data_IF_974377359125
#
_entry.id   IF_974377359125
#
_cell.length_a   1.000
_cell.length_b   1.000
_cell.length_c   1.000
_cell.angle_alpha   90.00
_cell.angle_beta   90.00
_cell.angle_gamma   90.00
#
_symmetry.space_group_name_H-M   'P 1'
#
loop_
_entity.id
_entity.type
_entity.pdbx_description
1 polymer ?
#
# COMPACT_ATOMS: atom_id res chain seq x y z
N UNK A 1 -1.22 -11.82 30.41
CA UNK A 1 -1.37 -12.57 28.96
C UNK A 1 -3.09 -12.27 28.31
N UNK A 2 -3.26 -11.72 28.90
CA UNK A 2 -5.11 -11.09 28.23
C UNK A 2 -4.72 -10.71 27.01
N UNK A 3 -3.93 -9.24 27.13
CA UNK A 3 -3.38 -8.81 25.79
C UNK A 3 -3.32 -9.42 24.26
N UNK A 4 -1.93 -9.92 24.35
CA UNK A 4 -1.84 -10.88 23.21
C UNK A 4 -3.13 -11.73 22.50
N UNK A 5 -4.00 -12.24 23.52
CA UNK A 5 -4.83 -13.56 23.11
C UNK A 5 -5.56 -12.39 21.83
N UNK A 6 -6.12 -10.98 22.72
CA UNK A 6 -7.34 -9.62 21.67
C UNK A 6 -6.09 -9.15 20.91
N UNK A 7 -4.88 -9.39 20.14
CA UNK A 7 -4.38 -8.71 19.33
C UNK A 7 -5.00 -9.91 18.37
N UNK A 8 -4.50 -11.45 18.81
CA UNK A 8 -4.50 -12.04 18.29
C UNK A 8 -5.52 -12.70 17.39
N UNK A 9 -6.86 -12.78 18.17
CA UNK A 9 -8.52 -12.29 17.67
C UNK A 9 -8.64 -11.76 16.64
N UNK A 10 -8.02 -10.11 16.60
CA UNK A 10 -7.89 -9.18 16.01
C UNK A 10 -7.47 -9.42 14.49
N UNK A 11 -6.07 -9.95 14.66
CA UNK A 11 -5.32 -10.70 13.34
C UNK A 11 -6.00 -11.57 12.47
N UNK A 12 -7.10 -12.55 13.39
CA UNK A 12 -8.04 -13.75 12.89
C UNK A 12 -9.65 -12.91 12.68
N UNK A 13 -9.55 -11.23 12.65
CA UNK A 13 -10.91 -11.42 12.03
C UNK A 13 -10.70 -11.26 10.37
N UNK A 14 -12.06 -12.13 10.09
CA UNK A 14 -12.44 -12.21 8.99
C UNK A 14 -11.85 -10.96 7.60
N UNK A 15 -11.78 -9.84 8.17
CA UNK A 15 -11.58 -9.06 7.49
C UNK A 15 -9.97 -8.49 7.09
N UNK A 16 -9.31 -8.87 7.72
CA UNK A 16 -7.62 -8.63 7.98
C UNK A 16 -6.93 -9.87 7.18
N UNK A 17 -7.99 -10.91 7.59
CA UNK A 17 -7.30 -12.38 6.87
C UNK A 17 -8.03 -12.22 5.58
N UNK A 18 -9.15 -11.59 4.64
CA UNK A 18 -9.34 -11.24 3.69
C UNK A 18 -8.39 -10.01 3.24
N UNK A 19 -7.58 -9.40 4.05
CA UNK A 19 -7.29 -8.41 3.64
C UNK A 19 -5.32 -9.12 2.89
N UNK A 20 -4.75 -10.09 3.73
CA UNK A 20 -3.17 -10.23 3.87
C UNK A 20 -3.55 -11.47 2.02
N UNK A 21 -4.86 -11.87 1.75
CA UNK A 21 -5.00 -12.78 0.54
C UNK A 21 -5.56 -11.97 -0.50
N UNK A 22 -5.97 -10.69 -0.21
CA UNK A 22 -5.64 -9.81 -0.98
C UNK A 22 -5.22 -9.31 -1.82
N UNK A 23 -3.83 -8.72 -0.74
CA UNK A 23 -2.87 -8.09 -1.06
C UNK A 23 -1.82 -9.20 -1.71
N UNK A 24 -1.83 -10.45 -1.07
CA UNK A 24 -1.07 -11.49 -2.15
C UNK A 24 -1.76 -11.38 -3.37
N UNK A 25 -2.80 -12.02 -3.57
CA UNK A 25 -3.54 -11.68 -5.07
C UNK A 25 -3.43 -10.40 -5.70
N UNK A 26 -3.21 -9.20 -5.11
CA UNK A 26 -3.29 -7.77 -5.96
C UNK A 26 -1.24 -7.71 -6.31
N UNK A 27 -0.70 -8.06 -5.57
CA UNK A 27 0.91 -8.44 -5.89
C UNK A 27 0.71 -9.53 -7.06
N UNK A 28 0.46 -10.18 -7.00
CA UNK A 28 0.75 -11.66 -8.08
C UNK A 28 -0.22 -11.05 -9.53
N UNK A 29 -1.30 -10.45 -9.37
CA UNK A 29 -1.86 -10.04 -10.57
C UNK A 29 -0.96 -8.65 -10.98
N UNK A 30 -0.94 -7.83 -10.19
CA UNK A 30 0.32 -6.63 -10.61
C UNK A 30 1.33 -6.98 -11.49
N UNK A 31 2.20 -7.48 -11.11
CA UNK A 31 3.35 -8.33 -11.49
C UNK A 31 2.84 -8.96 -13.01
N UNK A 32 1.82 -9.63 -13.18
CA UNK A 32 1.13 -10.29 -14.78
C UNK A 32 0.80 -9.55 -15.23
N UNK A 33 0.07 -7.98 -14.69
CA UNK A 33 -0.57 -7.20 -15.43
C UNK A 33 0.81 -6.43 -16.36
N UNK A 34 1.82 -6.26 -15.46
CA UNK A 34 2.95 -5.71 -15.63
C UNK A 34 4.10 -6.26 -16.91
N UNK A 35 4.11 -7.71 -16.59
CA UNK A 35 4.96 -8.10 -17.75
C UNK A 35 4.21 -8.84 -18.86
N UNK A 36 2.78 -8.94 -18.79
CA UNK A 36 2.20 -8.66 -19.75
C UNK A 36 2.30 -7.55 -21.19
N UNK A 37 2.08 -6.67 -20.09
CA UNK A 37 2.33 -5.32 -21.08
C UNK A 37 3.56 -4.75 -21.67
N UNK A 38 3.96 -4.99 -20.38
CA UNK A 38 5.67 -5.19 -21.25
C UNK A 38 6.17 -6.28 -22.09
N UNK A 39 5.71 -7.35 -22.00
CA UNK A 39 6.02 -8.29 -23.56
C UNK A 39 5.16 -7.54 -24.54
N UNK A 40 3.94 -7.05 -24.59
CA UNK A 40 2.86 -6.50 -25.81
C UNK A 40 3.60 -5.18 -26.28
N UNK A 41 3.97 -4.04 -25.76
CA UNK A 41 4.64 -2.98 -26.31
C UNK A 41 5.98 -3.27 -26.83
N UNK A 42 6.79 -4.60 -26.05
CA UNK A 42 7.53 -4.68 -26.59
C UNK A 42 7.46 -5.74 -28.33
N UNK A 43 6.97 -5.71 -28.58
CA UNK A 43 6.86 -6.20 -30.29
C UNK A 43 6.35 -5.23 -30.81
N UNK A 44 6.38 -3.80 -30.65
CA UNK A 44 6.08 -2.25 -30.86
C UNK A 44 7.41 -1.76 -31.51
N UNK A 45 7.64 -1.50 -32.76
CA UNK A 45 9.34 -1.11 -33.35
C UNK A 45 9.14 0.15 -32.47
N UNK A 46 10.05 1.19 -32.29
CA UNK A 46 10.36 2.53 -31.96
C UNK A 46 9.41 2.83 -30.81
N UNK A 47 8.58 1.83 -29.91
CA UNK A 47 8.23 2.66 -28.66
C UNK A 47 9.21 2.50 -27.31
N UNK A 48 9.10 2.91 -26.50
CA UNK A 48 9.35 2.80 -25.25
C UNK A 48 8.80 2.15 -24.60
N UNK A 49 8.91 0.55 -24.53
CA UNK A 49 8.11 -0.44 -24.25
C UNK A 49 7.96 -0.24 -22.65
N UNK A 50 8.82 -0.05 -22.01
CA UNK A 50 9.39 0.42 -20.49
C UNK A 50 8.07 1.31 -20.09
N UNK A 51 8.09 2.55 -20.56
CA UNK A 51 7.31 3.54 -20.17
C UNK A 51 5.94 3.18 -20.37
N UNK A 52 5.29 2.64 -21.15
CA UNK A 52 4.28 2.68 -21.36
C UNK A 52 3.61 1.55 -20.56
N UNK A 53 4.01 0.65 -20.80
CA UNK A 53 4.00 -0.89 -19.81
C UNK A 53 3.86 -0.29 -17.98
N UNK A 54 4.45 0.36 -17.60
CA UNK A 54 4.52 1.18 -16.35
C UNK A 54 3.74 1.81 -16.35
N UNK A 55 2.82 3.21 -16.90
CA UNK A 55 1.87 3.57 -17.17
C UNK A 55 0.39 3.13 -17.36
N UNK A 56 0.64 2.04 -18.39
CA UNK A 56 -1.14 1.75 -18.51
C UNK A 56 -1.11 0.49 -17.11
N UNK A 57 0.15 -0.28 -17.35
CA UNK A 57 0.55 -1.32 -15.79
C UNK A 57 -0.05 -0.58 -14.46
N UNK A 58 0.00 0.42 -13.67
CA UNK A 58 -0.08 1.29 -13.18
C UNK A 58 -1.23 1.42 -13.11
N UNK A 59 -2.08 2.22 -13.70
CA UNK A 59 -3.44 2.36 -13.99
C UNK A 59 -4.34 1.09 -13.80
N UNK A 60 -4.35 -0.23 -14.38
CA UNK A 60 -4.47 -1.28 -14.78
C UNK A 60 -4.51 -1.97 -13.17
N UNK A 61 -3.31 -2.23 -12.64
CA UNK A 61 -3.18 -2.51 -11.59
C UNK A 61 -3.98 -1.89 -10.05
N UNK A 62 -3.92 -0.59 -10.49
CA UNK A 62 -4.97 0.56 -9.20
C UNK A 62 -6.31 0.00 -8.77
N UNK A 63 -6.25 0.66 -10.23
CA UNK A 63 -8.07 0.17 -10.41
C UNK A 63 -8.46 -1.50 -10.52
N UNK A 64 -7.70 -2.57 -10.44
CA UNK A 64 -8.03 -3.86 -10.01
C UNK A 64 -8.12 -3.69 -8.69
N UNK A 65 -7.12 -3.32 -8.17
CA UNK A 65 -6.80 -3.04 -6.34
C UNK A 65 -8.10 -2.53 -6.21
N UNK A 66 -8.68 -1.55 -6.36
CA UNK A 66 -9.66 -0.87 -5.91
C UNK A 66 -10.86 -2.10 -6.10
N UNK A 67 -11.06 -2.45 -7.01
CA UNK A 67 -11.89 -3.73 -7.07
C UNK A 67 -11.73 -5.05 -6.25
N UNK A 68 -10.90 -5.31 -5.88
CA UNK A 68 -10.25 -6.34 -4.77
C UNK A 68 -10.67 -6.20 -3.74
N UNK A 69 -9.92 -5.03 -3.01
CA UNK A 69 -9.81 -4.40 -1.61
C UNK A 69 -11.30 -3.98 -1.28
N UNK A 70 -12.03 -3.25 -2.52
CA UNK A 70 -13.89 -3.07 -1.90
C UNK A 70 -14.05 -4.25 -2.07
N UNK A 71 -14.03 -4.58 -2.90
CA UNK A 71 -15.35 -6.29 -3.14
C UNK A 71 -15.06 -7.32 -1.75
N UNK A 72 -13.74 -7.79 -1.60
CA UNK A 72 -13.34 -8.98 -0.98
C UNK A 72 -13.20 -8.71 0.82
N UNK A 73 -12.41 -7.01 0.39
CA UNK A 73 -11.72 -6.47 1.81
C UNK A 73 -13.23 -5.89 2.94
N UNK A 74 -13.98 -4.81 2.25
CA UNK A 74 -14.60 -3.82 2.74
C UNK A 74 -16.18 -4.32 2.26
N UNK A 75 -16.06 -5.23 1.68
CA UNK A 75 -17.50 -5.59 1.19
C UNK A 75 -18.35 -4.44 0.05
N UNK A 76 -17.80 -3.38 -0.37
CA UNK A 76 -18.25 -2.32 -0.89
C UNK A 76 -18.30 -2.07 -2.11
N UNK A 77 -18.62 -2.32 -3.05
CA UNK A 77 -18.66 -1.81 -4.41
C UNK A 77 -18.96 -0.80 -5.00
N UNK A 78 -19.04 1.09 -4.43
CA UNK A 78 -19.50 2.14 -4.52
C UNK A 78 -18.20 2.64 -5.45
N UNK A 79 -18.19 2.73 -6.79
CA UNK A 79 -17.24 3.28 -7.57
C UNK A 79 -17.12 4.58 -7.13
N UNK A 80 -17.82 5.91 -6.14
CA UNK A 80 -17.78 7.14 -6.32
C UNK A 80 -16.20 7.09 -5.18
N UNK A 81 -15.88 5.81 -4.30
CA UNK A 81 -14.55 5.91 -3.46
C UNK A 81 -13.48 5.84 -4.17
N UNK A 82 -13.34 5.73 -5.89
CA UNK A 82 -12.34 5.18 -6.38
C UNK A 82 -11.08 6.73 -6.36
N UNK A 83 -11.72 7.84 -6.26
CA UNK A 83 -11.17 9.11 -5.88
C UNK A 83 -10.29 9.11 -4.25
N UNK A 84 -11.23 8.22 -3.43
CA UNK A 84 -10.64 8.28 -2.03
C UNK A 84 -9.40 7.41 -2.05
N UNK A 85 -9.74 5.99 -2.71
CA UNK A 85 -9.12 5.34 -3.23
C UNK A 85 -7.68 5.61 -3.28
N UNK A 86 -7.52 6.31 -4.84
CA UNK A 86 -6.64 6.92 -5.51
C UNK A 86 -5.61 7.60 -3.74
N UNK A 87 -6.41 8.82 -3.64
CA UNK A 87 -5.58 9.25 -2.81
C UNK A 87 -4.38 8.85 -1.90
N UNK A 88 -5.62 7.43 -1.53
CA UNK A 88 -4.41 6.86 -0.19
C UNK A 88 -3.57 6.04 -0.89
N UNK A 89 -3.80 5.58 -1.98
CA UNK A 89 -2.28 5.19 -3.33
C UNK A 89 -1.38 6.02 -2.78
N UNK A 90 -1.59 7.33 -3.96
CA UNK A 90 -0.65 8.02 -3.57
C UNK A 90 -0.12 8.40 -2.34
N UNK A 91 -0.41 8.71 -1.49
CA UNK A 91 0.14 9.01 -0.15
C UNK A 91 1.00 7.64 0.37
N UNK A 92 0.55 6.29 0.01
CA UNK A 92 1.35 4.62 0.39
C UNK A 92 2.32 5.12 -0.93
N UNK A 93 2.75 5.64 -2.08
CA UNK A 93 3.46 5.12 -2.80
C UNK A 93 4.76 6.66 -2.58
N UNK A 94 4.43 8.00 -2.23
CA UNK A 94 4.97 8.44 -1.63
C UNK A 94 5.98 8.18 -0.47
N UNK A 95 5.06 7.40 0.77
CA UNK A 95 5.70 6.45 1.68
C UNK A 95 6.35 5.55 1.13
N UNK A 96 6.06 4.94 0.46
CA UNK A 96 7.14 3.51 0.18
C UNK A 96 8.51 4.54 -0.37
N UNK A 97 8.24 4.98 -1.52
CA UNK A 97 9.58 5.81 -2.11
C UNK A 97 10.66 6.22 -0.89
N UNK A 98 9.96 6.80 0.03
CA UNK A 98 10.79 7.90 0.63
C UNK A 98 11.48 6.78 1.49
N UNK A 99 10.64 5.78 2.33
CA UNK A 99 11.36 4.67 3.29
C UNK A 99 12.02 3.97 2.36
N UNK A 100 12.07 3.60 1.42
CA UNK A 100 12.82 2.91 0.37
C UNK A 100 14.44 3.54 0.34
N UNK A 101 14.13 4.94 0.20
CA UNK A 101 15.24 6.06 0.06
C UNK A 101 15.96 5.71 1.18
N UNK A 102 15.31 6.09 2.10
CA UNK A 102 15.99 5.86 3.92
C UNK A 102 16.99 4.63 3.78
N UNK A 103 16.07 3.80 4.05
CA UNK A 103 16.78 2.63 4.08
C UNK A 103 18.33 2.55 3.10
N UNK A 104 18.35 2.40 1.94
CA UNK A 104 19.55 2.96 1.04
C UNK A 104 20.39 4.02 1.47
N UNK A 105 19.67 5.09 1.94
CA UNK A 105 20.55 6.50 2.10
C UNK A 105 21.14 5.75 3.79
N UNK A 106 20.92 5.84 4.36
CA UNK A 106 21.62 5.70 5.80
C UNK A 106 21.65 3.98 6.79
N UNK A 107 21.71 3.14 5.67
CA UNK A 107 21.95 2.28 5.94
C UNK A 107 22.61 1.17 4.67
N UNK A 108 22.89 1.47 3.28
CA UNK A 108 23.57 1.40 2.66
C UNK A 108 22.61 -0.12 1.96
N UNK A 109 21.25 -0.30 2.48
CA UNK A 109 20.62 -2.01 1.95
C UNK A 109 20.30 -1.61 0.60
N UNK A 110 20.26 -3.01 -0.16
CA UNK A 110 20.08 -2.79 -1.51
C UNK A 110 18.59 -2.83 -1.51
N UNK A 111 18.00 -1.97 -2.80
CA UNK A 111 16.74 -1.11 -2.96
C UNK A 111 15.61 -2.44 -3.09
N UNK A 112 15.84 -3.81 -3.37
CA UNK A 112 15.10 -4.54 -3.51
C UNK A 112 14.77 -4.77 -2.06
N UNK A 113 15.84 -5.11 -1.19
CA UNK A 113 15.80 -5.59 0.36
C UNK A 113 14.91 -4.69 1.18
N UNK A 114 15.26 -3.58 0.85
CA UNK A 114 14.86 -2.39 1.14
C UNK A 114 13.49 -2.41 0.89
N UNK A 115 12.71 -2.49 -0.44
CA UNK A 115 11.81 -2.79 -0.41
C UNK A 115 10.92 -3.98 -0.33
N UNK A 116 11.48 -4.85 -0.13
CA UNK A 116 11.14 -6.10 0.59
C UNK A 116 10.36 -5.62 1.84
N UNK A 117 11.33 -5.09 2.87
CA UNK A 117 11.19 -4.84 4.12
C UNK A 117 10.05 -3.77 4.25
N UNK A 118 10.12 -2.63 3.20
CA UNK A 118 9.17 -1.19 3.37
C UNK A 118 7.61 -1.68 2.93
N UNK A 119 7.59 -3.04 2.09
CA UNK A 119 6.41 -3.19 1.88
C UNK A 119 5.62 -3.54 2.63
N UNK A 120 5.86 -4.55 3.75
CA UNK A 120 4.84 -5.01 4.69
C UNK A 120 4.64 -3.59 5.41
N UNK A 121 4.91 -2.53 5.96
CA UNK A 121 4.36 -1.60 7.19
C UNK A 121 3.74 -0.75 5.59
N UNK A 122 3.84 -0.33 4.69
CA UNK A 122 3.04 0.07 3.56
C UNK A 122 1.82 -0.46 3.65
N UNK A 123 1.54 -2.18 2.99
CA UNK A 123 0.64 -2.47 2.99
C UNK A 123 -0.15 -2.47 4.70
N UNK A 124 0.00 -2.78 5.67
CA UNK A 124 -0.18 -2.42 6.63
C UNK A 124 -1.25 -1.01 6.65
N UNK A 125 0.10 0.04 6.76
CA UNK A 125 -0.40 1.98 5.79
C UNK A 125 -1.64 1.85 5.15
N UNK A 126 -1.86 0.66 3.93
CA UNK A 126 -2.69 1.11 2.89
C UNK A 126 -3.64 0.69 3.07
N UNK A 127 -3.91 -0.69 4.10
CA UNK A 127 -4.88 -0.91 4.67
C UNK A 127 -6.12 -0.43 5.74
N UNK A 128 -5.22 0.18 6.70
CA UNK A 128 -5.49 1.18 7.66
C UNK A 128 -6.28 2.42 7.05
N UNK A 129 -5.59 3.04 6.07
CA UNK A 129 -5.90 4.16 5.60
C UNK A 129 -7.54 3.84 4.62
N UNK A 130 -7.01 3.05 4.10
CA UNK A 130 -8.54 2.38 3.39
C UNK A 130 -9.98 1.93 4.37
N UNK A 131 -9.60 1.62 5.21
CA UNK A 131 -10.68 0.99 6.62
C UNK A 131 -11.20 2.36 6.96
N UNK A 132 -10.14 3.20 7.40
CA UNK A 132 -10.89 5.16 7.81
C UNK A 132 -11.05 5.93 7.05
N UNK A 133 -10.84 5.75 5.93
CA UNK A 133 -11.01 6.84 4.48
C UNK A 133 -11.51 6.14 4.20
N UNK A 134 -11.51 5.24 3.09
CA UNK A 134 -11.92 4.92 2.33
C UNK A 134 -13.34 4.46 2.07
N UNK A 135 -13.29 3.68 3.13
CA UNK A 135 -14.33 2.71 2.85
C UNK A 135 -15.52 2.52 4.26
N UNK A 136 -15.57 3.84 4.96
CA UNK A 136 -16.03 4.24 5.78
C UNK A 136 -17.67 4.18 5.85
N UNK A 137 -18.75 3.18 6.37
CA UNK A 137 -19.70 3.54 6.50
C UNK A 137 -20.56 5.17 7.59
N UNK A 138 -19.82 5.50 8.01
CA UNK A 138 -20.41 6.73 8.70
C UNK A 138 -19.12 7.34 9.23
N UNK A 139 -19.48 8.87 8.66
CA UNK A 139 -18.11 10.22 8.56
C UNK A 139 -17.61 10.18 10.07
N UNK A 140 -16.94 9.72 10.82
CA UNK A 140 -15.87 10.22 11.66
C UNK A 140 -14.81 10.21 11.26
N UNK A 141 -14.20 11.15 10.63
CA UNK A 141 -13.24 10.90 9.92
C UNK A 141 -11.93 11.99 10.56
N UNK A 142 -12.08 12.59 11.48
CA UNK A 142 -11.07 13.12 11.89
C UNK A 142 -10.27 12.56 13.03
N UNK A 143 -10.12 11.81 13.99
CA UNK A 143 -9.47 11.30 14.59
C UNK A 143 -8.99 9.97 14.20
N UNK A 144 -9.31 9.35 13.40
CA UNK A 144 -8.43 7.76 13.16
C UNK A 144 -7.52 9.17 12.16
N UNK A 145 -7.45 9.83 11.19
CA UNK A 145 -6.43 10.62 10.36
C UNK A 145 -5.56 11.10 11.41
N UNK A 146 -5.46 11.92 12.31
CA UNK A 146 -5.20 12.18 13.24
C UNK A 146 -4.30 11.28 13.72
N UNK A 147 -4.77 10.14 13.93
CA UNK A 147 -4.39 9.00 14.94
C UNK A 147 -2.75 8.26 14.08
N UNK A 148 -3.76 8.34 12.68
CA UNK A 148 -2.01 7.52 11.86
C UNK A 148 -1.81 8.53 11.31
N UNK A 149 -1.89 9.74 11.29
CA UNK A 149 -0.89 10.85 11.02
C UNK A 149 0.32 10.76 12.50
N UNK A 150 -0.29 10.83 13.49
CA UNK A 150 0.73 10.67 14.78
C UNK A 150 1.47 9.52 14.78
N UNK A 151 0.90 8.57 14.10
CA UNK A 151 1.60 7.24 14.79
C UNK A 151 2.99 7.23 13.52
N UNK A 152 2.63 7.96 12.43
CA UNK A 152 3.67 8.31 11.13
C UNK A 152 4.47 8.99 11.13
N UNK A 153 4.48 10.01 12.54
CA UNK A 153 5.30 10.84 12.50
C UNK A 153 5.74 10.88 13.73
N UNK A 154 5.70 10.13 14.67
CA UNK A 154 6.13 9.51 15.85
C UNK A 154 7.01 8.50 15.20
N UNK A 155 6.93 7.81 14.09
CA UNK A 155 7.96 6.73 13.72
C UNK A 155 8.93 7.81 12.79
N UNK A 156 8.50 8.55 12.01
CA UNK A 156 9.85 9.16 11.26
C UNK A 156 10.29 9.88 12.60
N UNK A 157 9.87 11.07 13.73
CA UNK A 157 10.52 11.36 14.58
C UNK A 157 11.40 10.33 15.31
N UNK A 158 11.06 9.46 15.56
CA UNK A 158 12.25 8.19 16.61
C UNK A 158 13.15 7.74 15.26
N UNK A 159 12.92 7.87 14.23
CA UNK A 159 14.01 7.92 13.14
C UNK A 159 15.16 8.79 13.20
N UNK A 160 14.58 9.88 13.43
CA UNK A 160 15.25 11.09 13.39
C UNK A 160 16.02 11.66 14.08
N UNK A 161 15.63 11.32 15.88
CA UNK A 161 15.94 11.59 16.84
C UNK A 161 17.22 10.57 16.28
N UNK A 162 17.56 9.04 16.29
CA UNK A 162 17.93 8.16 16.34
C UNK A 162 19.72 8.59 15.31
N UNK A 163 19.08 9.40 14.53
CA UNK A 163 20.16 10.39 13.13
C UNK A 163 20.89 11.21 13.59
N UNK A 164 20.29 12.16 14.71
CA UNK A 164 21.24 13.04 15.27
C UNK A 164 21.73 13.20 16.52
N UNK A 165 21.34 11.78 17.01
CA UNK A 165 21.72 11.93 18.59
C UNK A 165 23.66 10.72 18.23
N UNK A 166 23.98 10.61 17.24
CA UNK A 166 25.43 10.20 16.18
C UNK A 166 25.93 11.46 15.86
#
# INVERSE_FOLDING_TARGET
>A
MSKIRTYIHRLMEPQFVRFLFTAALNTAVGWCIFASLRYLFGLIPNIDALFWANFFGTIISVLFNFKTYGAIVFRNKDFKLIFKFVLVYSVTFFCNYFLIRLFKDQWEINNYIAAAIVAVPIGFLNYFLNKYFTYVKEQKVWHYLVLAAILIVEVIIFILLKTVGE
#
